data_IF_436844153706
#
_entry.id   IF_436844153706
#
_cell.length_a   1.000
_cell.length_b   1.000
_cell.length_c   1.000
_cell.angle_alpha   90.00
_cell.angle_beta   90.00
_cell.angle_gamma   90.00
#
_symmetry.space_group_name_H-M   'P 1'
#
loop_
_entity.id
_entity.type
_entity.pdbx_description
1 polymer ?
#
# COMPACT_ATOMS: atom_id res chain seq x y z
N UNK A 1 -17.60 5.36 -18.27
CA UNK A 1 -17.15 6.40 -17.15
C UNK A 1 -15.59 6.57 -17.15
N UNK A 2 -15.91 7.95 -16.88
CA UNK A 2 -14.42 8.66 -17.21
C UNK A 2 -13.58 8.35 -15.66
N UNK A 3 -12.20 7.86 -14.94
CA UNK A 3 -11.33 8.01 -13.80
C UNK A 3 -11.65 8.65 -12.89
N UNK A 4 -12.41 9.79 -13.31
CA UNK A 4 -13.05 10.89 -12.19
C UNK A 4 -14.05 9.86 -11.38
N UNK A 5 -15.12 9.57 -12.28
CA UNK A 5 -16.34 8.25 -11.92
C UNK A 5 -15.65 7.78 -10.75
N UNK A 6 -14.38 7.06 -10.97
CA UNK A 6 -14.60 5.65 -10.08
C UNK A 6 -13.84 6.16 -8.79
N UNK A 7 -13.23 6.84 -9.11
CA UNK A 7 -12.74 7.40 -7.47
C UNK A 7 -14.05 8.41 -6.42
N UNK A 8 -14.83 9.06 -7.48
CA UNK A 8 -16.18 8.88 -6.69
C UNK A 8 -17.28 7.94 -6.44
N UNK A 9 -17.01 6.91 -7.47
CA UNK A 9 -17.61 5.46 -6.04
C UNK A 9 -16.67 5.00 -5.47
N UNK A 10 -15.42 4.86 -5.34
CA UNK A 10 -14.89 4.51 -4.05
C UNK A 10 -15.27 6.09 -3.08
N UNK A 11 -14.88 7.02 -2.98
CA UNK A 11 -15.85 8.29 -2.13
C UNK A 11 -16.85 8.24 -1.89
N UNK A 12 -17.90 7.50 -2.67
CA UNK A 12 -19.42 7.53 -2.75
C UNK A 12 -19.59 6.20 -1.81
N UNK A 13 -19.07 4.91 -2.19
CA UNK A 13 -19.00 3.62 -1.44
C UNK A 13 -18.55 4.11 0.39
N UNK A 14 -17.49 4.95 0.17
CA UNK A 14 -17.01 5.55 1.71
C UNK A 14 -18.45 6.04 2.58
N UNK A 15 -18.89 7.03 1.45
CA UNK A 15 -19.87 7.94 2.01
C UNK A 15 -21.19 7.25 1.75
N UNK A 16 -21.67 5.91 1.79
CA UNK A 16 -22.46 4.75 1.64
C UNK A 16 -22.78 4.59 2.99
N UNK A 17 -21.55 3.99 3.08
CA UNK A 17 -20.95 3.36 4.13
C UNK A 17 -21.11 4.07 5.85
N UNK A 18 -20.48 5.35 5.26
CA UNK A 18 -20.65 6.55 6.36
C UNK A 18 -22.29 7.13 6.79
N UNK A 19 -23.26 6.78 5.41
CA UNK A 19 -24.24 7.06 5.92
C UNK A 19 -25.34 6.78 6.42
N UNK A 20 -25.13 4.76 5.79
CA UNK A 20 -25.45 3.84 6.74
C UNK A 20 -25.37 3.70 7.59
N UNK A 21 -23.86 3.78 8.32
CA UNK A 21 -23.46 3.82 9.50
C UNK A 21 -24.13 4.92 10.51
N UNK A 22 -24.16 6.45 9.76
CA UNK A 22 -24.64 7.30 10.45
C UNK A 22 -26.28 7.07 10.60
N UNK A 23 -26.96 6.59 10.15
CA UNK A 23 -28.38 6.42 10.30
C UNK A 23 -28.38 5.28 11.85
N UNK A 24 -27.94 4.04 11.45
CA UNK A 24 -27.79 3.20 12.46
C UNK A 24 -26.92 3.91 13.80
N UNK A 25 -25.72 4.50 13.64
CA UNK A 25 -25.09 4.68 15.01
C UNK A 25 -25.01 6.24 15.25
N UNK A 26 -26.02 6.76 15.33
CA UNK A 26 -25.49 8.66 15.90
C UNK A 26 -24.90 9.18 16.91
N UNK A 27 -23.90 10.12 16.07
CA UNK A 27 -22.56 10.80 16.96
C UNK A 27 -21.72 9.83 16.90
N UNK A 28 -21.50 8.92 16.86
CA UNK A 28 -20.33 7.71 16.70
C UNK A 28 -19.36 7.73 15.46
N UNK A 29 -20.10 8.33 14.26
CA UNK A 29 -19.27 8.27 13.35
C UNK A 29 -18.62 9.28 12.97
N UNK A 30 -18.80 10.59 13.60
CA UNK A 30 -17.83 11.24 13.26
C UNK A 30 -16.44 11.33 14.27
N UNK A 31 -16.24 10.50 15.10
CA UNK A 31 -15.13 10.48 15.72
C UNK A 31 -14.26 9.47 14.75
N UNK A 32 -15.04 7.79 14.64
CA UNK A 32 -14.64 7.57 13.53
C UNK A 32 -14.64 7.79 11.95
N UNK A 33 -14.50 8.52 11.93
CA UNK A 33 -14.09 9.08 10.22
C UNK A 33 -13.11 9.49 10.25
N UNK A 34 -12.68 10.82 11.24
CA UNK A 34 -11.25 11.26 12.03
C UNK A 34 -10.21 10.17 12.05
N UNK A 35 -10.99 8.96 13.11
CA UNK A 35 -9.94 7.91 13.45
C UNK A 35 -9.92 6.76 12.23
N UNK A 36 -10.38 6.80 11.05
CA UNK A 36 -9.94 5.82 10.12
C UNK A 36 -9.53 6.47 8.72
N UNK A 37 -9.77 8.28 9.12
CA UNK A 37 -8.66 8.94 8.34
C UNK A 37 -7.25 9.45 8.61
N UNK A 38 -7.27 9.02 10.36
CA UNK A 38 -5.73 9.43 10.91
C UNK A 38 -4.79 8.13 11.12
N UNK A 39 -5.63 6.54 11.13
CA UNK A 39 -4.45 5.57 10.80
C UNK A 39 -4.97 5.13 9.61
N UNK A 40 -5.26 5.30 9.06
CA UNK A 40 -5.60 5.42 7.47
C UNK A 40 -4.26 6.02 6.58
N UNK A 41 -4.15 7.33 7.08
CA UNK A 41 -3.16 7.81 6.86
C UNK A 41 -1.69 7.77 7.48
N UNK A 42 -1.81 6.75 8.82
CA UNK A 42 -0.70 6.29 9.16
C UNK A 42 0.36 4.91 8.68
N UNK A 43 -0.87 4.36 8.44
CA UNK A 43 -0.35 3.04 7.39
C UNK A 43 0.15 3.62 5.94
N UNK A 44 -0.62 4.44 5.43
CA UNK A 44 -0.10 5.02 4.01
C UNK A 44 1.23 5.35 4.13
N UNK A 45 1.17 6.09 5.22
CA UNK A 45 2.80 7.46 5.71
C UNK A 45 4.12 6.49 5.90
N UNK A 46 3.56 4.94 6.57
CA UNK A 46 4.61 4.11 7.05
C UNK A 46 5.10 3.56 6.19
N UNK A 47 4.03 3.22 5.12
CA UNK A 47 4.45 1.80 3.96
C UNK A 47 5.38 2.95 3.10
N UNK A 48 4.61 4.00 2.69
CA UNK A 48 5.39 4.62 1.36
C UNK A 48 6.90 5.20 2.04
N UNK A 49 7.19 5.27 3.43
CA UNK A 49 8.27 5.49 3.81
C UNK A 49 9.30 4.13 3.76
N UNK A 50 9.25 3.48 4.50
CA UNK A 50 9.25 2.09 4.18
C UNK A 50 9.92 1.57 2.82
N UNK A 51 8.96 1.90 1.56
CA UNK A 51 9.25 1.91 0.40
C UNK A 51 10.15 2.86 -0.35
N UNK A 52 10.59 3.94 0.24
CA UNK A 52 11.40 5.29 -0.53
C UNK A 52 12.77 4.50 0.52
N UNK A 53 12.90 4.03 1.91
CA UNK A 53 13.82 3.55 1.93
C UNK A 53 14.85 2.67 1.40
N UNK A 54 13.51 1.46 1.20
CA UNK A 54 13.91 0.74 0.32
C UNK A 54 14.97 0.55 -1.01
N UNK A 55 15.05 1.56 -1.88
CA UNK A 55 15.32 2.41 -2.98
C UNK A 55 16.96 2.60 -2.32
N UNK A 56 17.21 3.27 -1.12
CA UNK A 56 18.49 3.03 -0.45
C UNK A 56 18.27 4.45 0.58
N UNK A 57 19.65 4.62 1.43
CA UNK A 57 19.33 5.82 2.49
C UNK A 57 18.97 7.13 1.96
N UNK A 58 17.82 7.91 3.13
CA UNK A 58 17.39 9.31 2.58
C UNK A 58 17.73 9.84 3.90
N UNK A 59 17.91 11.28 4.24
CA UNK A 59 17.09 12.34 4.72
C UNK A 59 15.85 12.36 5.17
N UNK A 60 15.54 13.19 5.92
CA UNK A 60 13.74 13.55 6.21
C UNK A 60 13.65 13.79 5.44
N UNK A 61 13.99 15.32 4.86
CA UNK A 61 13.79 16.25 3.89
C UNK A 61 14.01 15.31 2.25
N UNK A 62 14.47 14.41 2.45
CA UNK A 62 14.42 13.64 0.74
C UNK A 62 13.11 13.02 1.00
N UNK A 63 12.53 12.16 2.09
CA UNK A 63 11.39 11.46 2.39
C UNK A 63 10.52 12.49 2.36
N UNK A 64 10.38 13.59 2.58
CA UNK A 64 9.02 14.48 2.43
C UNK A 64 9.30 14.96 0.83
N UNK A 65 10.09 15.43 0.48
CA UNK A 65 9.93 15.94 -0.92
C UNK A 65 9.51 14.64 -2.11
N UNK A 66 10.23 13.46 -1.82
CA UNK A 66 9.26 12.02 -2.50
C UNK A 66 8.51 11.71 -2.11
N UNK A 67 7.80 11.80 -0.82
CA UNK A 67 6.59 11.61 -0.76
C UNK A 67 5.40 12.44 -1.33
N UNK A 68 5.51 13.73 -1.66
CA UNK A 68 4.67 14.67 -2.20
C UNK A 68 5.44 14.44 -3.51
N UNK A 69 5.81 13.79 -4.49
CA UNK A 69 6.13 13.43 -5.57
C UNK A 69 4.83 12.53 -5.91
N UNK A 70 5.16 11.23 -4.84
CA UNK A 70 4.00 9.58 -5.01
C UNK A 70 2.50 10.57 -4.89
N UNK A 71 2.52 11.20 -4.13
CA UNK A 71 0.73 11.45 -4.07
C UNK A 71 0.68 12.22 -5.15
N UNK A 72 1.02 13.63 -5.63
CA UNK A 72 0.39 14.44 -6.62
C UNK A 72 0.17 13.68 -7.63
N UNK A 73 0.41 12.21 -7.69
CA UNK A 73 -0.52 11.41 -8.80
C UNK A 73 -1.85 11.11 -8.58
N UNK A 74 -2.06 11.00 -7.18
CA UNK A 74 -3.02 10.20 -6.35
C UNK A 74 -4.49 10.95 -5.66
N UNK A 75 -3.39 12.71 -5.78
CA UNK A 75 -4.47 13.57 -5.11
C UNK A 75 -4.04 14.02 -3.68
N UNK A 76 -3.12 13.20 -3.06
CA UNK A 76 -2.56 13.52 -1.45
C UNK A 76 -2.14 14.74 -1.38
N UNK A 77 -1.62 14.87 -0.49
CA UNK A 77 -1.06 15.73 0.77
C UNK A 77 0.39 15.22 0.56
N UNK A 78 1.70 15.47 0.29
CA UNK A 78 3.13 15.40 1.09
C UNK A 78 3.17 14.95 2.46
N UNK A 79 4.22 14.13 3.03
CA UNK A 79 4.30 14.19 4.37
C UNK A 79 4.55 15.62 4.72
N UNK A 80 4.11 15.66 6.03
CA UNK A 80 4.50 17.39 6.57
C UNK A 80 5.57 16.68 7.91
N UNK A 81 6.55 17.77 8.00
CA UNK A 81 7.19 17.79 9.20
C UNK A 81 6.86 16.94 10.66
N UNK A 82 5.52 17.43 11.04
CA UNK A 82 4.77 17.04 12.02
C UNK A 82 4.08 15.57 11.91
N UNK A 83 3.84 14.88 10.80
CA UNK A 83 3.94 13.55 10.52
C UNK A 83 4.86 12.88 9.99
N UNK A 84 5.73 13.53 9.71
CA UNK A 84 7.21 12.44 9.13
C UNK A 84 8.35 12.14 10.21
N UNK A 85 8.29 13.03 11.19
CA UNK A 85 9.12 13.29 12.39
C UNK A 85 8.62 11.79 13.00
N UNK A 86 7.71 12.37 14.36
CA UNK A 86 6.70 11.10 14.87
C UNK A 86 6.61 9.96 14.48
N UNK A 87 6.48 9.56 13.20
CA UNK A 87 6.38 8.31 12.53
C UNK A 87 7.67 7.96 12.66
N UNK A 88 9.22 8.49 11.85
CA UNK A 88 10.42 7.85 11.85
C UNK A 88 11.05 8.00 13.33
N UNK A 89 10.56 7.96 13.92
CA UNK A 89 10.99 8.01 15.19
C UNK A 89 9.95 6.55 16.17
N UNK A 90 9.42 6.49 15.53
CA UNK A 90 7.91 5.59 16.01
C UNK A 90 8.93 3.83 15.45
N UNK A 91 8.84 4.23 14.46
CA UNK A 91 9.90 3.20 13.40
C UNK A 91 11.30 3.29 13.99
N UNK A 92 11.98 3.93 14.24
CA UNK A 92 13.58 3.73 15.23
C UNK A 92 13.17 2.34 16.14
N UNK A 93 12.19 3.27 16.90
CA UNK A 93 11.85 2.54 18.34
C UNK A 93 11.43 1.13 17.91
N UNK A 94 10.04 0.69 16.88
CA UNK A 94 10.28 -0.65 16.41
C UNK A 94 10.98 -1.14 15.89
N UNK A 95 12.76 -1.01 15.58
CA UNK A 95 13.83 -1.32 15.01
C UNK A 95 13.28 -1.29 12.82
N UNK A 96 12.53 -0.98 13.04
CA UNK A 96 12.10 -0.90 11.47
C UNK A 96 13.20 -0.05 10.49
N UNK A 97 13.88 1.02 11.19
CA UNK A 97 14.92 1.54 10.38
C UNK A 97 15.77 2.15 11.62
N UNK A 98 17.02 3.00 11.18
CA UNK A 98 17.78 3.25 11.92
C UNK A 98 18.26 4.42 11.41
N UNK A 99 18.66 5.73 11.85
CA UNK A 99 19.29 6.50 11.86
C UNK A 99 20.97 6.17 11.93
N UNK A 100 21.60 7.66 11.08
CA UNK A 100 23.11 7.71 11.22
C UNK A 100 23.23 9.14 10.96
N UNK A 101 24.48 9.39 11.32
CA UNK A 101 25.05 10.76 10.88
C UNK A 101 26.07 10.66 9.69
N UNK A 102 25.77 11.18 8.79
CA UNK A 102 26.84 11.78 7.25
C UNK A 102 27.29 12.83 6.70
N UNK A 103 28.51 13.19 6.82
CA UNK A 103 28.82 14.17 6.73
C UNK A 103 28.51 15.25 5.48
N UNK A 104 28.08 16.29 5.22
CA UNK A 104 27.09 17.25 4.63
C UNK A 104 28.22 18.17 4.34
N UNK A 105 29.86 18.59 4.48
CA UNK A 105 30.55 20.16 4.43
C UNK A 105 30.65 19.62 5.88
N UNK A 106 30.54 21.13 6.49
CA UNK A 106 31.05 21.23 7.86
C UNK A 106 29.78 21.06 8.33
N UNK A 107 28.51 20.62 8.38
CA UNK A 107 27.61 19.92 8.93
C UNK A 107 27.05 18.16 8.55
N UNK A 108 26.46 17.95 9.64
CA UNK A 108 26.26 16.58 9.59
C UNK A 108 24.97 16.46 9.50
N UNK A 109 24.14 15.51 8.62
CA UNK A 109 22.80 15.44 7.81
C UNK A 109 22.52 14.15 8.90
N UNK A 110 21.22 13.97 9.52
CA UNK A 110 20.47 12.61 10.02
C UNK A 110 20.01 11.66 8.83
N UNK A 111 20.40 10.72 8.17
CA UNK A 111 19.79 9.58 7.67
C UNK A 111 19.48 8.44 7.70
N UNK A 112 18.40 8.22 7.46
CA UNK A 112 17.34 6.94 8.08
C UNK A 112 17.82 5.52 6.91
N UNK A 113 17.95 4.47 7.29
CA UNK A 113 18.05 3.67 6.53
C UNK A 113 17.25 2.14 7.09
N UNK A 114 16.52 1.21 5.89
CA UNK A 114 15.75 0.06 6.42
C UNK A 114 16.85 -0.82 7.44
N UNK A 115 16.06 -1.22 8.31
CA UNK A 115 16.54 -2.53 8.98
C UNK A 115 16.53 -3.99 8.00
N UNK A 116 16.84 -5.08 8.56
CA UNK A 116 16.28 -6.70 8.32
C UNK A 116 15.01 -6.63 8.46
N UNK A 117 14.19 -6.39 9.56
CA UNK A 117 12.90 -6.15 10.17
C UNK A 117 12.37 -5.17 9.43
N UNK A 118 12.82 -3.91 8.97
CA UNK A 118 12.12 -2.99 8.42
C UNK A 118 12.06 -3.43 6.83
N UNK A 119 12.83 -4.37 6.02
CA UNK A 119 12.33 -5.26 5.09
C UNK A 119 11.65 -6.19 5.20
N UNK A 120 11.97 -7.00 6.07
CA UNK A 120 10.63 -8.55 6.39
C UNK A 120 9.12 -7.49 6.35
N UNK A 121 8.76 -6.13 7.40
CA UNK A 121 7.99 -5.98 7.42
C UNK A 121 7.26 -5.28 6.26
N UNK A 122 8.16 -4.36 4.90
CA UNK A 122 7.43 -4.01 3.93
C UNK A 122 7.27 -5.36 2.96
N UNK A 123 8.09 -6.36 3.08
CA UNK A 123 7.52 -7.40 2.23
C UNK A 123 6.31 -7.81 2.53
N UNK A 124 5.94 -8.12 3.93
CA UNK A 124 4.82 -8.34 4.21
C UNK A 124 3.36 -7.30 3.80
N UNK A 125 3.50 -6.27 4.28
CA UNK A 125 2.76 -5.20 3.52
C UNK A 125 2.82 -5.21 2.06
N UNK A 126 3.33 -5.71 1.22
CA UNK A 126 3.26 -5.60 -0.41
C UNK A 126 2.60 -6.97 0.00
N UNK A 127 2.86 -8.03 0.18
CA UNK A 127 2.24 -9.00 0.07
C UNK A 127 0.41 -8.99 0.14
N UNK A 128 0.63 -8.25 1.26
CA UNK A 128 -1.03 -7.94 1.96
C UNK A 128 -1.83 -7.05 1.03
N UNK A 129 -0.69 -6.01 0.26
CA UNK A 129 -1.16 -5.23 -0.76
C UNK A 129 -2.01 -6.07 -1.76
N UNK A 130 -1.22 -6.94 -2.91
CA UNK A 130 -1.18 -7.55 -3.48
C UNK A 130 -2.70 -8.63 -3.68
N UNK A 131 -2.73 -9.14 -2.56
CA UNK A 131 -4.12 -9.94 -2.00
C UNK A 131 -5.08 -9.18 -2.07
N UNK A 132 -5.29 -7.45 -1.73
CA UNK A 132 -6.30 -6.54 -1.24
C UNK A 132 -6.55 -6.25 -3.30
N UNK A 133 -5.57 -6.44 -4.30
CA UNK A 133 -6.04 -5.78 -5.13
C UNK A 133 -6.30 -7.29 -6.18
N UNK A 134 -5.93 -8.21 -6.22
CA UNK A 134 -6.64 -9.21 -6.52
C UNK A 134 -7.83 -9.88 -6.20
N UNK A 135 -8.42 -9.15 -5.27
CA UNK A 135 -9.79 -9.68 -4.21
C UNK A 135 -10.51 -8.43 -5.05
N UNK A 136 -9.75 -7.03 -5.29
CA UNK A 136 -10.78 -6.10 -5.86
C UNK A 136 -10.94 -6.30 -7.51
N UNK A 137 -9.87 -7.20 -8.21
CA UNK A 137 -9.97 -7.23 -9.55
C UNK A 137 -11.18 -8.55 -9.44
N UNK A 138 -11.74 -9.61 -8.98
CA UNK A 138 -12.30 -10.44 -9.07
C UNK A 138 -13.76 -9.89 -9.19
N UNK A 139 -13.73 -8.61 -7.84
CA UNK A 139 -15.38 -8.24 -7.71
C UNK A 139 -15.83 -7.32 -9.20
N UNK A 140 -15.12 -6.55 -9.70
CA UNK A 140 -14.74 -6.03 -11.16
C UNK A 140 -15.28 -6.86 -12.05
N UNK A 141 -14.60 -7.99 -12.01
CA UNK A 141 -14.87 -8.69 -13.52
C UNK A 141 -16.12 -9.33 -12.93
N UNK A 142 -16.50 -9.56 -12.09
CA UNK A 142 -17.69 -10.58 -11.71
C UNK A 142 -19.06 -9.49 -12.52
N UNK A 143 -18.78 -8.18 -11.72
CA UNK A 143 -19.99 -6.98 -12.00
C UNK A 143 -19.78 -6.58 -13.76
N UNK A 144 -18.51 -6.89 -14.42
CA UNK A 144 -18.45 -6.90 -16.13
C UNK A 144 -19.19 -8.28 -16.70
N UNK A 145 -19.07 -9.19 -15.96
CA UNK A 145 -19.83 -10.02 -16.77
C UNK A 145 -21.23 -10.32 -16.48
N UNK A 146 -21.90 -9.43 -15.41
CA UNK A 146 -23.28 -9.62 -14.90
C UNK A 146 -23.58 -8.21 -15.74
N UNK A 147 -23.07 -7.19 -16.65
CA UNK A 147 -23.51 -6.30 -17.09
C UNK A 147 -23.82 -6.42 -19.18
N UNK A 148 -22.80 -7.12 -19.60
CA UNK A 148 -22.63 -8.34 -20.37
C UNK A 148 -24.17 -9.38 -20.49
N UNK A 149 -24.29 -9.88 -19.64
CA UNK A 149 -25.54 -11.03 -19.47
C UNK A 149 -26.95 -10.80 -19.82
N UNK A 150 -27.05 -9.40 -18.77
CA UNK A 150 -28.35 -8.47 -18.16
C UNK A 150 -29.02 -7.98 -18.62
N UNK A 151 -28.25 -7.32 -20.08
CA UNK A 151 -29.01 -5.64 -20.54
C UNK A 151 -28.58 -5.88 -21.73
N UNK A 152 -29.61 -5.16 -22.65
CA UNK A 152 -29.86 -5.15 -24.14
C UNK A 152 -28.63 -3.95 -24.08
N UNK A 153 -27.16 -3.68 -24.39
CA UNK A 153 -26.27 -3.14 -24.60
C UNK A 153 -25.84 -3.13 -26.09
N UNK A 154 -25.64 -1.51 -26.34
CA UNK A 154 -24.99 -1.65 -27.50
C UNK A 154 -24.10 -1.97 -27.76
N UNK A 155 -23.79 -2.78 -29.33
CA UNK A 155 -22.79 -3.39 -29.73
C UNK A 155 -21.47 -2.73 -29.07
N UNK A 156 -21.38 -0.75 -29.61
CA UNK A 156 -19.92 -0.19 -29.18
C UNK A 156 -19.73 -0.79 -27.40
N UNK A 157 -20.81 -0.70 -26.43
CA UNK A 157 -20.69 -0.67 -25.16
C UNK A 157 -20.24 -1.64 -24.91
N UNK A 158 -20.89 -3.32 -25.60
CA UNK A 158 -20.17 -4.53 -25.28
C UNK A 158 -18.37 -5.18 -25.46
N UNK A 159 -18.40 -3.99 -26.71
CA UNK A 159 -17.05 -4.54 -26.75
C UNK A 159 -16.06 -3.69 -25.93
N UNK A 160 -16.01 -2.93 -25.34
CA UNK A 160 -15.52 -1.89 -24.51
C UNK A 160 -15.49 -2.70 -23.27
N UNK A 161 -16.83 -3.06 -22.96
CA UNK A 161 -16.53 -4.06 -21.26
C UNK A 161 -15.90 -5.30 -21.28
N UNK A 162 -15.76 -5.77 -22.63
CA UNK A 162 -14.83 -7.04 -22.91
C UNK A 162 -13.58 -6.68 -22.98
N UNK A 163 -13.05 -5.32 -23.77
CA UNK A 163 -12.11 -5.26 -23.54
C UNK A 163 -11.56 -5.01 -22.20
N UNK A 164 -12.18 -3.87 -21.56
CA UNK A 164 -11.85 -3.40 -20.31
C UNK A 164 -11.69 -5.03 -19.02
N UNK A 165 -12.54 -6.17 -19.60
CA UNK A 165 -12.82 -7.17 -18.71
C UNK A 165 -11.44 -7.77 -18.85
N UNK A 166 -11.12 -8.17 -20.28
CA UNK A 166 -9.68 -8.78 -20.59
C UNK A 166 -8.88 -8.12 -20.08
N UNK A 167 -8.17 -6.43 -20.24
CA UNK A 167 -7.10 -6.15 -19.48
C UNK A 167 -7.19 -6.42 -18.15
N UNK A 168 -8.19 -6.14 -17.34
CA UNK A 168 -8.69 -6.48 -15.87
C UNK A 168 -8.05 -8.01 -15.43
N UNK A 169 -8.57 -9.17 -16.36
CA UNK A 169 -7.95 -10.73 -16.07
C UNK A 169 -6.77 -10.30 -16.21
N UNK A 170 -6.19 -9.42 -17.19
CA UNK A 170 -4.31 -9.89 -17.51
C UNK A 170 -3.57 -9.23 -16.27
N UNK A 171 -4.40 -8.43 -15.68
CA UNK A 171 -3.89 -7.54 -14.18
C UNK A 171 -3.70 -8.57 -12.98
N UNK A 172 -5.34 -9.20 -12.91
CA UNK A 172 -5.58 -10.17 -11.94
C UNK A 172 -4.20 -11.24 -12.13
N UNK A 173 -4.45 -12.06 -13.19
CA UNK A 173 -3.07 -12.88 -13.26
C UNK A 173 -1.59 -12.74 -12.71
N UNK A 174 -1.15 -11.42 -12.93
CA UNK A 174 -0.29 -11.12 -13.09
C UNK A 174 0.45 -10.69 -11.29
N UNK A 175 -0.58 -9.99 -10.92
CA UNK A 175 -0.77 -10.03 -9.54
C UNK A 175 -1.06 -11.69 -8.31
N UNK A 176 -1.54 -12.31 -8.91
CA UNK A 176 -1.30 -14.07 -8.47
C UNK A 176 0.05 -14.34 -8.65
N UNK A 177 0.46 -14.36 -9.66
CA UNK A 177 1.60 -14.80 -9.87
C UNK A 177 2.81 -14.00 -9.16
N UNK A 178 2.85 -12.72 -8.77
CA UNK A 178 3.76 -12.00 -8.32
C UNK A 178 3.42 -12.66 -6.62
N UNK A 179 2.18 -12.63 -5.91
CA UNK A 179 2.27 -13.22 -4.74
C UNK A 179 2.90 -14.61 -4.42
N UNK A 180 2.75 -15.50 -5.43
CA UNK A 180 3.50 -17.03 -5.69
C UNK A 180 4.71 -16.89 -5.22
N UNK A 181 5.27 -15.84 -6.27
CA UNK A 181 6.97 -15.41 -6.27
C UNK A 181 7.11 -15.42 -4.84
N UNK A 182 6.23 -14.48 -4.10
CA UNK A 182 6.64 -13.43 -3.12
C UNK A 182 6.62 -15.13 -1.95
N UNK A 183 5.72 -15.23 -1.85
CA UNK A 183 5.79 -16.89 -1.03
C UNK A 183 6.68 -17.80 -1.48
N UNK A 184 6.90 -18.08 -2.27
CA UNK A 184 8.26 -19.21 -2.98
C UNK A 184 10.19 -18.44 -1.98
N UNK A 185 10.01 -17.17 -2.21
CA UNK A 185 10.93 -16.32 -1.87
C UNK A 185 10.95 -16.61 0.23
N UNK A 186 10.13 -16.24 0.31
CA UNK A 186 9.82 -16.23 1.72
C UNK A 186 10.35 -17.59 2.23
N UNK A 187 10.14 -18.55 1.88
CA UNK A 187 10.18 -20.42 2.18
C UNK A 187 11.14 -20.45 2.43
N UNK A 188 11.79 -20.40 1.09
CA UNK A 188 13.55 -20.71 0.49
C UNK A 188 13.98 -19.80 1.39
N UNK A 189 14.01 -18.63 1.95
CA UNK A 189 14.35 -17.69 3.01
C UNK A 189 14.52 -18.63 3.85
N UNK A 190 13.23 -18.76 4.68
CA UNK A 190 12.92 -19.94 5.71
C UNK A 190 13.81 -20.71 5.76
N UNK A 191 13.85 -21.98 4.54
CA UNK A 191 14.91 -23.40 5.04
C UNK A 191 16.49 -23.07 4.93
N UNK A 192 17.23 -22.08 4.48
CA UNK A 192 18.09 -21.26 4.41
C UNK A 192 18.43 -21.04 6.17
N UNK A 193 17.89 -20.27 6.54
CA UNK A 193 18.29 -20.05 8.14
C UNK A 193 17.90 -21.16 8.53
N UNK A 194 16.95 -22.18 8.87
CA UNK A 194 16.96 -23.41 9.45
C UNK A 194 18.16 -24.46 9.32
N UNK A 195 18.70 -24.11 8.05
CA UNK A 195 19.62 -25.00 8.14
C UNK A 195 21.11 -24.88 8.27
N UNK A 196 21.17 -23.31 8.63
CA UNK A 196 21.88 -22.54 9.04
C UNK A 196 22.56 -22.83 10.83
N UNK A 197 21.01 -22.89 11.10
CA UNK A 197 21.12 -23.03 12.64
C UNK A 197 21.92 -24.71 13.58
N UNK A 198 21.27 -25.31 12.54
CA UNK A 198 21.42 -26.84 12.55
C UNK A 198 23.27 -27.19 12.25
N UNK A 199 23.98 -26.57 11.29
CA UNK A 199 25.00 -26.54 11.09
C UNK A 199 26.26 -26.10 12.38
N UNK A 200 25.53 -24.88 12.93
CA UNK A 200 26.38 -24.57 14.21
C UNK A 200 26.10 -25.10 15.80
N UNK A 201 25.51 -26.06 15.85
CA UNK A 201 24.72 -26.99 16.60
C UNK A 201 25.69 -28.75 16.67
N UNK A 202 26.74 -28.22 15.81
CA UNK A 202 27.38 -29.52 15.80
C UNK A 202 28.47 -29.58 15.34
N UNK A 203 29.61 -27.95 16.02
CA UNK A 203 30.73 -27.74 16.05
C UNK A 203 31.18 -27.39 17.25
#
# INVERSE_FOLDING_TARGET
MSVRGFYCFIVFLSGLLGAVASLCFGGFLLSWAGVVEEYGLEIRARYLVLLLLAEGPKTGYELMKRTGEVFRGAGGRSLSPGTLYPLLQSMEAEGLVVAFEEPRGLRRRRVYRLTRKGVEVLLAMIARGLGILEAGFEVHLEALRGLVGGLEVDVVVRELVLEIASRLKSVEVLVSRLRELFEEVSEARASISRGRTLQRSRG
#
